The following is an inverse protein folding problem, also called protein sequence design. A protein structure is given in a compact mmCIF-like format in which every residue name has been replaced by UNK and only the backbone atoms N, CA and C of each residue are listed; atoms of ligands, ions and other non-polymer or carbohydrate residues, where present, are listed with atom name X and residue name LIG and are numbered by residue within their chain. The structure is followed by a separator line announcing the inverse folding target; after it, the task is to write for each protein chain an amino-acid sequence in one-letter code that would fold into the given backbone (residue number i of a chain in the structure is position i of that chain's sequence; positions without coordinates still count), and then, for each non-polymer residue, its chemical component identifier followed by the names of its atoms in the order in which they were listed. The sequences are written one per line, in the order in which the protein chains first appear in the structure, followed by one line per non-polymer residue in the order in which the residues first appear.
data_IF_946351215085
#
_entry.id   IF_946351215085
#
_cell.length_a   1.000
_cell.length_b   1.000
_cell.length_c   1.000
_cell.angle_alpha   90.00
_cell.angle_beta   90.00
_cell.angle_gamma   90.00
#
_symmetry.space_group_name_H-M   'P 1'
#
loop_
_entity.id
_entity.type
_entity.pdbx_description
1 polymer ?
#
# COMPACT_ATOMS: atom_id res chain seq x y z
N UNK A 1 59.68 4.64 -15.12
CA UNK A 1 58.56 5.29 -14.83
C UNK A 1 58.31 3.76 -13.88
N UNK A 2 58.42 3.11 -13.24
CA UNK A 2 57.60 2.02 -12.87
C UNK A 2 56.08 2.43 -11.64
N UNK A 3 55.35 2.06 -12.61
CA UNK A 3 53.68 2.41 -12.46
C UNK A 3 53.44 1.32 -11.12
N UNK A 4 54.07 1.85 -9.49
CA UNK A 4 52.98 1.10 -8.42
C UNK A 4 52.17 0.97 -8.54
N UNK A 5 51.80 -0.19 -8.75
CA UNK A 5 50.38 -0.89 -8.32
C UNK A 5 49.49 -0.42 -7.10
N UNK A 6 49.19 0.81 -6.64
CA UNK A 6 48.63 0.76 -5.41
C UNK A 6 47.78 0.32 -5.31
N UNK A 7 47.59 -0.77 -3.82
CA UNK A 7 46.83 -1.31 -3.59
C UNK A 7 45.28 -1.08 -3.48
N UNK A 8 44.70 -0.16 -3.57
CA UNK A 8 43.50 0.47 -3.91
C UNK A 8 43.03 0.91 -5.19
N UNK A 9 43.73 0.41 -6.16
CA UNK A 9 43.33 0.37 -7.75
C UNK A 9 42.78 -1.20 -8.28
N UNK A 10 43.10 -2.25 -7.07
CA UNK A 10 42.85 -3.53 -7.42
C UNK A 10 41.29 -3.64 -7.73
N UNK A 11 40.16 -4.09 -8.74
CA UNK A 11 38.99 -4.20 -8.00
C UNK A 11 38.70 -5.16 -7.06
N UNK A 12 38.03 -5.10 -5.97
CA UNK A 12 37.59 -5.74 -4.75
C UNK A 12 37.18 -7.33 -5.98
N UNK A 13 36.46 -7.23 -6.40
CA UNK A 13 35.75 -8.34 -7.28
C UNK A 13 36.28 -8.39 -8.26
N UNK A 14 36.93 -9.91 -8.65
CA UNK A 14 37.30 -10.52 -10.08
C UNK A 14 35.99 -10.17 -11.06
N UNK A 15 36.39 -10.20 -12.55
CA UNK A 15 35.51 -9.82 -13.34
C UNK A 15 34.17 -10.70 -13.53
N UNK A 16 34.69 -11.87 -12.73
CA UNK A 16 33.31 -12.88 -12.35
C UNK A 16 32.51 -12.70 -11.55
N UNK A 17 32.79 -12.25 -10.52
CA UNK A 17 31.94 -11.50 -9.07
C UNK A 17 31.07 -10.54 -9.55
N UNK A 18 31.87 -9.74 -10.64
CA UNK A 18 31.17 -8.54 -10.95
C UNK A 18 30.48 -8.87 -12.03
N UNK A 19 30.34 -9.63 -13.22
CA UNK A 19 29.41 -10.20 -13.87
C UNK A 19 28.22 -11.38 -12.95
N UNK A 20 28.41 -11.93 -11.90
CA UNK A 20 27.23 -12.89 -10.51
C UNK A 20 27.02 -11.37 -10.57
N UNK A 21 27.16 -10.57 -10.14
CA UNK A 21 26.79 -9.04 -9.16
C UNK A 21 25.91 -8.40 -10.08
N UNK A 22 26.26 -8.38 -11.24
CA UNK A 22 24.92 -7.71 -12.20
C UNK A 22 24.08 -8.07 -12.69
N UNK A 23 23.97 -9.94 -13.02
CA UNK A 23 23.22 -10.68 -13.44
C UNK A 23 22.31 -10.71 -11.85
N UNK A 24 22.48 -10.63 -10.80
CA UNK A 24 21.46 -10.55 -9.45
C UNK A 24 21.05 -9.30 -9.12
N UNK A 25 21.53 -8.10 -9.06
CA UNK A 25 21.34 -6.83 -8.57
C UNK A 25 21.40 -5.95 -9.00
N UNK A 26 21.75 -6.14 -10.40
CA UNK A 26 21.71 -4.79 -11.54
C UNK A 26 20.05 -4.87 -11.89
N UNK A 27 19.64 -3.57 -12.49
CA UNK A 27 18.45 -3.85 -13.17
C UNK A 27 18.42 -4.44 -14.79
N UNK A 28 17.73 -5.40 -14.83
CA UNK A 28 17.47 -6.33 -16.32
C UNK A 28 16.37 -6.14 -16.72
N UNK A 29 16.64 -6.00 -18.23
CA UNK A 29 15.81 -5.84 -19.14
C UNK A 29 15.73 -7.13 -20.09
N UNK A 30 14.76 -8.07 -20.44
CA UNK A 30 14.69 -8.95 -21.53
C UNK A 30 13.13 -8.95 -22.14
N UNK A 31 13.53 -9.17 -23.51
CA UNK A 31 12.51 -9.32 -24.22
C UNK A 31 11.88 -10.55 -24.32
N UNK A 32 10.29 -11.23 -24.31
CA UNK A 32 9.48 -11.85 -24.13
C UNK A 32 9.25 -12.50 -25.55
N UNK A 33 9.58 -14.12 -25.61
CA UNK A 33 9.10 -14.70 -27.05
C UNK A 33 7.67 -15.23 -26.52
N UNK A 34 7.22 -15.63 -28.05
CA UNK A 34 5.55 -16.33 -28.48
C UNK A 34 5.65 -17.24 -26.98
N UNK A 35 7.08 -18.51 -26.35
CA UNK A 35 6.75 -19.32 -25.76
C UNK A 35 6.41 -18.50 -24.17
N UNK A 36 6.72 -17.32 -23.82
CA UNK A 36 6.73 -16.69 -22.71
C UNK A 36 5.40 -16.37 -22.08
N UNK A 37 4.20 -16.86 -23.40
CA UNK A 37 2.55 -16.18 -23.48
C UNK A 37 1.77 -17.47 -23.23
N UNK A 38 0.99 -17.61 -22.48
CA UNK A 38 0.10 -18.50 -22.10
C UNK A 38 -1.08 -18.32 -23.62
N UNK A 39 -1.19 -19.16 -24.12
CA UNK A 39 -2.38 -19.91 -24.89
C UNK A 39 -3.72 -19.42 -24.65
N UNK A 40 -4.69 -18.39 -25.63
CA UNK A 40 -6.36 -17.59 -24.97
C UNK A 40 -6.94 -18.61 -24.37
N UNK A 41 -7.31 -18.31 -23.16
CA UNK A 41 -8.51 -18.61 -22.48
C UNK A 41 -7.54 -19.83 -21.62
N UNK A 42 -6.09 -19.46 -21.04
CA UNK A 42 -5.41 -20.16 -19.65
C UNK A 42 -6.04 -19.47 -18.70
N UNK A 43 -5.96 -19.92 -17.74
CA UNK A 43 -6.03 -19.41 -16.11
C UNK A 43 -4.85 -19.09 -15.52
N UNK A 44 -5.06 -17.45 -15.22
CA UNK A 44 -4.08 -17.13 -14.44
C UNK A 44 -3.23 -17.74 -13.06
N UNK A 45 -3.85 -18.61 -12.31
CA UNK A 45 -3.50 -19.22 -10.89
C UNK A 45 -3.31 -20.76 -11.50
N UNK A 46 -3.19 -21.67 -12.22
CA UNK A 46 -2.75 -22.58 -12.73
C UNK A 46 -2.67 -23.01 -13.72
N UNK A 47 -2.22 -22.05 -14.92
CA UNK A 47 -1.43 -21.59 -16.18
C UNK A 47 -1.79 -22.50 -16.97
N UNK A 48 -2.92 -23.64 -16.60
CA UNK A 48 -3.57 -24.27 -17.54
C UNK A 48 -4.29 -24.01 -18.57
N UNK A 49 -5.23 -24.39 -20.17
CA UNK A 49 -6.42 -23.72 -20.01
C UNK A 49 -7.36 -23.99 -19.45
N UNK A 50 -8.06 -22.67 -19.12
CA UNK A 50 -8.97 -23.20 -18.04
C UNK A 50 -10.65 -23.45 -17.91
N UNK A 51 -10.76 -24.38 -16.82
CA UNK A 51 -11.77 -25.12 -16.69
C UNK A 51 -13.23 -24.51 -15.68
N UNK A 52 -14.12 -24.47 -16.20
CA UNK A 52 -15.41 -23.48 -15.83
C UNK A 52 -14.54 -22.38 -16.32
N UNK A 53 -14.22 -21.74 -16.54
CA UNK A 53 -13.60 -20.54 -16.77
C UNK A 53 -14.55 -19.43 -16.20
N UNK A 54 -14.06 -18.29 -15.20
CA UNK A 54 -14.31 -17.25 -14.78
C UNK A 54 -13.69 -16.18 -15.04
N UNK A 55 -14.17 -14.92 -14.75
CA UNK A 55 -13.65 -13.77 -15.07
C UNK A 55 -14.24 -12.94 -14.50
N UNK A 56 -13.22 -11.65 -14.13
CA UNK A 56 -12.89 -10.81 -12.82
C UNK A 56 -13.52 -9.63 -13.72
N UNK A 57 -14.21 -8.34 -13.11
CA UNK A 57 -14.65 -7.09 -13.59
C UNK A 57 -13.91 -6.58 -14.59
N UNK A 58 -11.96 -7.26 -15.08
CA UNK A 58 -11.48 -6.69 -15.59
C UNK A 58 -10.99 -7.14 -16.78
N UNK A 59 -11.57 -8.73 -16.61
CA UNK A 59 -11.33 -9.52 -18.19
C UNK A 59 -10.00 -10.76 -17.82
N UNK A 60 -9.48 -10.81 -16.65
CA UNK A 60 -8.93 -11.54 -16.30
C UNK A 60 -9.11 -13.11 -16.45
N UNK A 61 -8.80 -14.11 -16.41
CA UNK A 61 -9.43 -15.61 -16.98
C UNK A 61 -8.76 -16.47 -15.82
N UNK A 62 -9.47 -17.01 -14.93
CA UNK A 62 -9.41 -18.06 -14.27
C UNK A 62 -10.01 -19.49 -14.38
N UNK A 63 -9.80 -20.75 -14.00
CA UNK A 63 -10.83 -22.03 -13.75
C UNK A 63 -12.17 -21.19 -12.05
N UNK A 64 -12.63 -21.74 -12.08
CA UNK A 64 -14.29 -21.47 -10.85
C UNK A 64 -13.13 -21.93 -9.49
N UNK A 65 -12.92 -22.74 -9.71
CA UNK A 65 -12.12 -23.42 -8.29
C UNK A 65 -11.33 -22.80 -7.47
N UNK A 66 -9.79 -22.07 -9.20
CA UNK A 66 -8.84 -21.74 -8.56
C UNK A 66 -9.02 -20.20 -8.14
N UNK A 67 -10.57 -19.71 -8.69
CA UNK A 67 -10.82 -17.92 -8.30
C UNK A 67 -11.11 -18.27 -6.84
N UNK A 68 -12.34 -19.22 -6.52
CA UNK A 68 -12.69 -19.51 -5.37
C UNK A 68 -11.79 -19.85 -3.98
N UNK A 69 -10.85 -20.43 -4.36
CA UNK A 69 -9.57 -20.74 -3.45
C UNK A 69 -8.90 -19.94 -3.50
N UNK A 70 -8.34 -18.89 -3.93
CA UNK A 70 -8.21 -17.96 -3.94
C UNK A 70 -8.60 -17.07 -3.00
N UNK A 71 -9.80 -16.73 -3.31
CA UNK A 71 -10.39 -15.35 -2.47
C UNK A 71 -10.73 -16.10 -1.26
N UNK A 72 -10.76 -17.46 -0.97
CA UNK A 72 -10.95 -18.09 0.14
C UNK A 72 -9.59 -17.96 1.21
N UNK A 73 -8.40 -18.32 0.60
CA UNK A 73 -6.75 -17.98 1.22
C UNK A 73 -7.28 -16.30 1.60
N UNK A 74 -7.39 -15.61 0.44
CA UNK A 74 -7.44 -13.73 1.16
C UNK A 74 -8.21 -13.54 2.47
N UNK A 75 -8.97 -14.48 2.14
CA UNK A 75 -10.02 -13.69 3.02
C UNK A 75 -9.62 -14.64 4.74
N UNK A 76 -8.73 -15.70 4.53
CA UNK A 76 -8.41 -16.40 5.97
C UNK A 76 -7.10 -15.30 5.95
N UNK A 77 -6.06 -14.72 5.29
CA UNK A 77 -5.19 -14.39 5.47
C UNK A 77 -5.59 -12.72 6.21
N UNK A 78 -6.31 -12.08 5.34
CA UNK A 78 -6.59 -10.95 5.81
C UNK A 78 -7.30 -11.36 7.49
N UNK A 79 -8.65 -11.80 7.58
CA UNK A 79 -9.00 -12.34 8.97
C UNK A 79 -7.53 -12.63 10.13
N UNK A 80 -6.39 -13.24 9.23
CA UNK A 80 -5.58 -13.71 10.31
C UNK A 80 -4.62 -12.27 10.68
N UNK A 81 -4.30 -11.89 9.69
CA UNK A 81 -3.77 -10.33 9.52
C UNK A 81 -4.96 -9.22 10.91
N UNK A 82 -5.78 -9.21 10.62
CA UNK A 82 -6.69 -8.19 11.34
C UNK A 82 -6.34 -8.72 13.26
N UNK A 83 -6.44 -9.92 13.18
CA UNK A 83 -6.43 -10.34 14.59
C UNK A 83 -5.20 -10.15 15.13
N UNK A 84 -4.08 -10.47 14.35
CA UNK A 84 -2.53 -10.12 14.92
C UNK A 84 -2.37 -8.57 15.32
N UNK A 85 -3.14 -7.39 14.06
CA UNK A 85 -3.18 -5.97 14.44
C UNK A 85 -3.97 -6.36 15.57
N UNK A 86 -5.07 -6.55 15.49
CA UNK A 86 -5.74 -6.63 17.00
C UNK A 86 -5.33 -6.40 18.09
N UNK A 87 -4.24 -7.51 18.03
CA UNK A 87 -3.72 -8.25 18.95
C UNK A 87 -2.49 -7.14 19.74
N UNK A 88 -1.65 -6.23 18.70
CA UNK A 88 -0.46 -5.48 18.72
C UNK A 88 -1.21 -4.36 19.13
N UNK A 89 -2.15 -4.07 18.40
CA UNK A 89 -3.37 -2.69 18.96
C UNK A 89 -3.53 -2.41 20.69
N UNK A 90 -4.38 -3.76 21.12
CA UNK A 90 -3.80 -4.21 22.83
C UNK A 90 -2.99 -4.62 23.36
N UNK A 91 -1.69 -4.81 23.10
CA UNK A 91 -0.24 -4.70 23.74
C UNK A 91 -0.08 -3.22 23.86
N UNK A 92 -0.15 -2.58 22.46
CA UNK A 92 0.31 -1.38 22.37
C UNK A 92 -0.61 -0.30 23.23
N UNK A 93 -1.58 -0.59 23.31
CA UNK A 93 -2.52 0.31 24.63
C UNK A 93 -2.00 -0.35 25.42
N UNK A 94 -1.60 -1.16 26.51
CA UNK A 94 -1.56 -1.95 27.63
C UNK A 94 0.01 -1.13 27.62
N UNK A 95 0.90 -1.36 26.80
CA UNK A 95 2.20 -0.74 27.34
C UNK A 95 2.14 0.80 27.91
N UNK A 96 1.32 1.46 27.07
CA UNK A 96 1.01 2.93 27.14
C UNK A 96 -0.10 3.27 28.21
N UNK A 97 -0.48 2.17 29.01
CA UNK A 97 -1.38 3.09 30.22
C UNK A 97 -0.40 2.62 31.23
N UNK A 98 0.54 1.31 30.92
CA UNK A 98 2.07 1.45 32.26
C UNK A 98 2.53 2.34 32.12
N UNK A 99 3.01 3.08 30.83
CA UNK A 99 3.86 3.81 30.94
C UNK A 99 3.33 5.38 31.33
N UNK A 100 2.21 5.49 30.93
CA UNK A 100 1.24 6.95 31.23
C UNK A 100 1.34 6.67 32.89
N UNK A 101 0.59 5.51 33.49
CA UNK A 101 0.76 5.37 34.95
C UNK A 101 2.10 5.68 35.37
N UNK A 102 3.73 5.62 35.35
CA UNK A 102 4.69 5.53 35.46
C UNK A 102 4.76 6.72 35.41
N UNK A 103 4.66 7.61 34.69
CA UNK A 103 4.55 8.82 34.26
C UNK A 103 3.73 9.70 35.30
N UNK A 104 2.69 9.34 35.84
CA UNK A 104 1.65 10.19 36.62
C UNK A 104 2.81 9.60 38.62
N UNK A 105 2.68 8.84 38.68
CA UNK A 105 3.62 8.50 39.92
C UNK A 105 4.99 9.29 40.08
N UNK A 106 6.02 9.59 38.93
CA UNK A 106 6.85 10.28 38.91
C UNK A 106 6.61 11.95 38.84
N UNK A 107 5.41 12.17 38.45
CA UNK A 107 4.94 13.62 38.71
C UNK A 107 4.36 14.12 39.91
N UNK A 108 4.06 12.60 40.87
CA UNK A 108 3.69 13.22 41.99
C UNK A 108 4.55 13.24 43.11
N UNK A 109 5.92 12.22 42.48
CA UNK A 109 6.96 11.77 43.59
C UNK A 109 8.02 13.55 43.35
N UNK A 110 7.44 14.11 41.88
CA UNK A 110 8.37 15.45 41.90
C UNK A 110 7.82 16.52 42.21
N UNK A 111 6.31 16.66 42.22
CA UNK A 111 5.23 17.33 43.41
C UNK A 111 5.64 17.33 44.60
N UNK A 112 5.89 16.00 44.97
CA UNK A 112 6.06 15.53 46.60
C UNK A 112 7.53 16.50 46.98
N UNK A 113 8.47 16.06 46.58
CA UNK A 113 9.88 16.60 46.64
C UNK A 113 9.88 18.33 46.63
N UNK A 114 9.10 19.02 45.44
CA UNK A 114 9.50 20.35 45.38
C UNK A 114 8.54 20.94 46.42
N UNK A 115 7.73 20.35 47.07
CA UNK A 115 6.62 21.15 48.52
C UNK A 115 7.93 20.65 49.71
N UNK A 116 8.84 19.36 49.67
CA UNK A 116 9.54 18.99 50.85
C UNK A 116 10.96 20.27 50.48
N UNK A 117 10.84 21.55 49.64
CA UNK A 117 11.65 22.53 49.46
C UNK A 117 12.90 21.66 48.93
N UNK A 118 12.98 20.84 48.30
CA UNK A 118 14.02 20.03 47.84
C UNK A 118 14.27 20.29 46.19
N UNK A 119 14.06 21.70 45.93
CA UNK A 119 14.12 21.96 44.34
C UNK A 119 15.07 21.68 43.99
N UNK A 120 15.12 20.93 42.93
CA UNK A 120 16.75 20.56 42.25
C UNK A 120 17.73 21.39 41.42
N UNK A 121 16.19 23.02 41.13
CA UNK A 121 16.79 24.20 40.28
C UNK A 121 17.82 24.86 41.22
N UNK A 122 17.94 24.62 42.18
CA UNK A 122 19.49 25.58 43.23
C UNK A 122 21.23 24.99 43.00
N UNK A 123 21.16 24.23 42.18
CA UNK A 123 22.67 23.32 41.85
C UNK A 123 22.78 23.85 40.25
N UNK A 124 23.38 25.11 40.32
CA UNK A 124 23.91 25.52 39.04
C UNK A 124 23.86 27.60 38.81
N UNK A 125 24.91 27.85 39.49
CA UNK A 125 25.63 28.83 38.98
C UNK A 125 26.78 29.23 39.85
N UNK A 126 27.62 28.72 39.47
CA UNK A 126 29.16 29.18 39.91
C UNK A 126 29.96 30.09 38.47
N UNK A 127 29.72 31.28 37.99
CA UNK A 127 30.80 31.93 37.80
C UNK A 127 30.03 33.48 37.87
N UNK A 128 31.36 33.69 38.59
CA UNK A 128 31.58 35.11 39.24
C UNK A 128 32.96 35.53 37.72
N UNK A 129 33.43 36.98 37.17
CA UNK A 129 33.33 37.48 38.31
C UNK A 129 33.17 39.30 37.25
N UNK A 130 32.77 39.88 37.95
CA UNK A 130 33.57 41.73 38.38
C UNK A 130 32.75 42.85 37.45
N UNK A 131 32.74 44.31 38.08
CA UNK A 131 33.52 44.74 38.85
C UNK A 131 32.58 46.36 39.04
N UNK A 132 32.38 47.23 39.97
CA UNK A 132 32.08 48.40 39.64
C UNK A 132 31.18 49.61 40.53
N UNK A 133 31.45 49.88 41.45
CA UNK A 133 31.45 51.31 42.22
C UNK A 133 29.83 51.62 43.02
N UNK A 134 29.64 51.69 44.25
CA UNK A 134 29.52 52.47 45.20
C UNK A 134 28.86 53.87 45.16
N UNK A 135 28.14 54.01 45.67
CA UNK A 135 27.59 54.59 47.21
C UNK A 135 26.41 55.76 47.04
N UNK A 136 25.70 55.31 48.04
CA UNK A 136 25.20 56.28 48.98
C UNK A 136 23.65 56.74 48.91
N UNK A 137 23.00 56.61 49.80
CA UNK A 137 21.61 57.31 50.29
C UNK A 137 20.26 57.53 49.99
N UNK A 138 19.20 56.91 51.22
CA UNK A 138 17.89 56.75 51.54
C UNK A 138 17.51 57.77 50.75
N UNK A 139 16.08 57.55 50.21
CA UNK A 139 15.04 58.64 50.00
C UNK A 139 13.83 57.58 49.69
N UNK A 140 13.06 57.47 50.69
CA UNK A 140 11.18 57.34 51.02
C UNK A 140 10.77 57.74 49.12
N UNK A 141 10.04 57.13 48.12
CA UNK A 141 8.44 56.99 47.81
C UNK A 141 8.29 55.50 47.34
N UNK A 142 6.74 55.32 47.73
CA UNK A 142 6.31 54.51 46.87
C UNK A 142 5.70 54.44 45.44
N UNK A 143 5.57 54.20 44.10
CA UNK A 143 4.55 53.94 43.14
C UNK A 143 4.91 52.99 42.19
N UNK A 144 4.28 52.14 42.52
CA UNK A 144 2.43 51.57 41.92
C UNK A 144 2.95 51.46 40.48
N UNK A 145 3.34 49.98 40.23
CA UNK A 145 2.94 49.07 38.87
C UNK A 145 2.18 48.02 39.29
N UNK A 146 1.03 48.19 39.54
CA UNK A 146 -0.27 47.42 39.34
C UNK A 146 -0.94 46.99 38.09
N UNK A 147 0.35 45.75 38.18
CA UNK A 147 -0.56 45.21 37.13
C UNK A 147 -1.82 44.56 37.36
N UNK A 148 -3.07 44.70 36.39
CA UNK A 148 -4.57 44.74 36.35
C UNK A 148 -4.60 43.12 36.81
N UNK A 149 -4.91 43.06 38.26
CA UNK A 149 -5.83 42.00 38.92
C UNK A 149 -6.79 41.86 38.17
N UNK A 150 -6.38 40.52 37.09
CA UNK A 150 -7.86 39.71 36.47
C UNK A 150 -7.82 38.94 37.64
N UNK A 151 -9.04 39.39 38.38
CA UNK A 151 -9.61 38.27 38.96
C UNK A 151 -9.28 36.59 38.65
N UNK A 152 -8.52 36.03 39.13
CA UNK A 152 -8.11 34.66 38.84
C UNK A 152 -9.52 33.60 39.36
N UNK A 153 -10.67 33.95 38.61
CA UNK A 153 -11.59 32.64 38.84
C UNK A 153 -10.96 31.38 38.22
N UNK A 154 -10.68 30.53 38.92
CA UNK A 154 -10.35 29.11 38.98
C UNK A 154 -11.03 28.22 38.26
N UNK A 155 -11.64 28.63 37.34
CA UNK A 155 -12.55 27.96 36.05
C UNK A 155 -11.48 26.47 35.97
N UNK A 156 -12.89 25.37 35.62
CA UNK A 156 -12.16 24.33 35.76
C UNK A 156 -11.63 23.69 34.67
N UNK A 157 -12.13 25.08 33.40
CA UNK A 157 -11.67 24.64 32.27
C UNK A 157 -9.93 25.15 31.94
N UNK A 158 -9.73 25.89 32.79
CA UNK A 158 -8.41 26.89 32.98
C UNK A 158 -7.57 26.06 33.61
N UNK A 159 -7.65 25.51 34.94
CA UNK A 159 -7.04 24.41 35.31
C UNK A 159 -6.67 23.05 34.45
N UNK A 160 -7.73 22.46 33.59
CA UNK A 160 -7.60 21.55 32.96
C UNK A 160 -6.76 21.94 31.49
N UNK A 161 -6.29 23.20 31.68
CA UNK A 161 -5.02 24.07 29.95
C UNK A 161 -3.90 23.48 31.22
N UNK A 162 -4.32 23.88 32.28
CA UNK A 162 -2.57 24.32 32.93
C UNK A 162 -2.45 22.63 33.34
N UNK A 163 -3.30 22.25 33.47
CA UNK A 163 -2.63 20.33 33.96
C UNK A 163 -2.23 20.16 32.77
N UNK A 164 -2.92 19.72 31.31
CA UNK A 164 -2.46 19.60 30.07
C UNK A 164 -1.05 20.29 29.76
N UNK A 165 -1.13 21.22 29.91
CA UNK A 165 0.20 22.15 29.60
C UNK A 165 1.78 21.59 30.52
N UNK A 166 1.56 21.49 31.79
CA UNK A 166 2.19 20.88 32.57
C UNK A 166 2.95 19.27 32.42
N UNK A 167 1.69 18.61 32.03
CA UNK A 167 2.09 16.94 31.52
C UNK A 167 2.85 17.10 30.11
N UNK A 168 2.62 18.24 29.19
CA UNK A 168 3.41 18.30 28.22
C UNK A 168 5.14 18.36 28.50
N UNK A 169 5.07 19.38 29.53
CA UNK A 169 6.52 19.88 29.72
C UNK A 169 7.36 18.86 30.14
N UNK A 170 6.48 18.29 31.55
CA UNK A 170 6.77 17.10 32.36
C UNK A 170 7.79 15.89 31.29
N UNK A 171 6.62 15.53 30.20
CA UNK A 171 6.54 14.51 29.39
C UNK A 171 8.09 15.15 28.36
N UNK A 172 8.65 15.84 27.54
CA UNK A 172 9.50 16.58 26.85
C UNK A 172 10.74 16.72 27.75
N UNK A 173 10.53 17.03 29.42
CA UNK A 173 11.93 17.09 30.37
C UNK A 173 12.39 15.44 30.26
N UNK A 174 11.18 14.91 30.32
CA UNK A 174 11.51 12.84 30.25
C UNK A 174 12.47 12.44 29.44
N UNK A 175 11.49 12.96 27.81
CA UNK A 175 12.14 12.93 26.75
C UNK A 175 13.40 13.25 26.30
N UNK A 176 13.67 14.40 26.98
CA UNK A 176 15.04 15.75 26.80
C UNK A 176 16.01 14.13 27.60
N UNK A 177 15.94 13.86 29.17
CA UNK A 177 16.26 12.95 29.95
C UNK A 177 16.68 11.68 29.54
N UNK A 178 15.72 11.34 28.58
CA UNK A 178 15.88 9.70 27.56
C UNK A 178 16.74 9.95 26.22
N UNK A 179 16.63 11.20 25.66
CA UNK A 179 18.01 11.61 24.55
C UNK A 179 19.07 11.61 25.22
N UNK A 180 19.44 12.87 26.40
CA UNK A 180 20.70 12.92 27.15
C UNK A 180 21.40 11.61 27.26
N UNK A 181 20.96 10.65 27.42
CA UNK A 181 21.80 9.00 27.82
C UNK A 181 22.75 9.09 26.25
N UNK A 182 23.82 8.79 26.59
CA UNK A 182 24.90 8.60 25.69
C UNK A 182 24.19 7.22 24.70
N UNK A 183 24.25 7.60 23.51
CA UNK A 183 23.76 6.70 22.04
C UNK A 183 25.43 5.89 22.16
N UNK A 184 25.98 4.95 22.34
CA UNK A 184 27.64 4.57 22.18
C UNK A 184 27.37 3.82 20.83
N UNK A 185 27.98 4.15 19.56
CA UNK A 185 27.87 3.71 17.82
C UNK A 185 27.90 2.46 18.32
N UNK A 186 28.47 1.66 19.49
CA UNK A 186 28.35 -0.02 18.86
C UNK A 186 26.92 -0.84 18.99
N UNK A 187 26.71 -1.21 18.19
CA UNK A 187 25.67 -1.70 17.80
C UNK A 187 25.49 -2.77 18.52
N UNK A 188 26.82 -3.97 18.74
CA UNK A 188 27.12 -5.12 19.54
C UNK A 188 26.86 -5.64 21.12
N UNK A 189 26.92 -4.39 21.85
CA UNK A 189 27.16 -4.31 22.84
C UNK A 189 25.13 -4.70 23.91
N UNK A 190 25.12 -5.88 24.21
CA UNK A 190 24.02 -6.57 24.55
C UNK A 190 23.16 -5.48 25.34
N UNK A 191 23.54 -4.74 26.43
CA UNK A 191 23.05 -3.50 27.24
C UNK A 191 22.36 -2.55 25.85
N UNK A 192 22.59 -2.10 24.70
CA UNK A 192 22.27 -1.24 23.83
C UNK A 192 21.56 -1.94 22.44
N UNK A 193 21.57 -2.94 22.69
CA UNK A 193 20.40 -3.60 21.48
C UNK A 193 19.32 -2.88 21.46
N UNK A 194 18.42 -2.19 20.44
CA UNK A 194 17.34 -1.91 20.53
C UNK A 194 16.16 -3.09 20.83
N UNK A 195 15.89 -2.76 21.82
CA UNK A 195 14.84 -3.96 22.73
C UNK A 195 13.48 -3.83 21.37
N UNK A 196 12.66 -4.44 21.41
CA UNK A 196 11.64 -4.32 20.97
C UNK A 196 10.63 -3.70 21.37
N UNK A 197 10.94 -3.33 22.94
CA UNK A 197 9.86 -2.97 23.49
C UNK A 197 10.41 -0.94 23.77
N UNK A 198 11.86 -0.63 23.55
CA UNK A 198 12.33 0.35 23.01
C UNK A 198 12.09 1.25 22.12
N UNK A 199 11.67 0.21 20.91
CA UNK A 199 11.41 1.00 19.38
C UNK A 199 9.92 1.53 19.38
N UNK A 200 9.67 2.76 19.55
CA UNK A 200 8.83 3.58 19.02
C UNK A 200 7.93 2.69 18.39
N UNK A 201 6.53 2.29 19.54
CA UNK A 201 5.76 1.02 19.10
C UNK A 201 5.65 1.58 17.35
N UNK A 202 5.71 0.72 16.18
CA UNK A 202 5.78 0.97 14.56
C UNK A 202 4.35 1.42 14.98
N UNK A 203 4.00 2.48 13.83
CA UNK A 203 2.87 3.62 13.72
C UNK A 203 1.44 2.59 13.37
N UNK A 204 0.51 2.35 14.28
CA UNK A 204 -0.53 1.79 13.75
C UNK A 204 -0.87 1.24 12.29
N UNK A 205 -0.23 1.29 11.53
CA UNK A 205 -0.89 0.76 10.10
C UNK A 205 -2.27 0.96 9.69
N UNK A 206 -2.91 1.96 9.83
CA UNK A 206 -3.60 2.58 9.14
C UNK A 206 -4.25 1.68 8.44
N UNK A 207 -6.10 1.19 9.34
CA UNK A 207 -6.57 0.42 8.86
C UNK A 207 -7.38 0.31 7.25
N UNK A 208 -6.34 -0.27 6.39
CA UNK A 208 -7.14 -0.44 5.35
C UNK A 208 -7.88 -1.74 4.98
N UNK A 209 -9.12 -1.23 4.51
CA UNK A 209 -10.26 -2.21 4.08
C UNK A 209 -9.68 -3.60 3.28
N UNK A 210 -8.91 -4.13 3.79
CA UNK A 210 -8.51 -5.53 2.51
C UNK A 210 -9.49 -6.08 2.57
N UNK A 211 -10.23 -5.43 0.58
CA UNK A 211 -10.62 -6.88 0.25
C UNK A 211 -10.02 -7.63 -0.24
N UNK A 212 -9.97 -9.06 -0.75
CA UNK A 212 -9.39 -9.77 -1.72
C UNK A 212 -9.02 -8.58 -2.59
N UNK A 213 -7.86 -9.20 -2.93
CA UNK A 213 -7.68 -8.44 -4.52
C UNK A 213 -7.08 -9.22 -5.55
N UNK A 214 -7.30 -9.09 -7.16
CA UNK A 214 -7.03 -9.93 -7.95
C UNK A 214 -5.66 -10.08 -8.11
N UNK A 215 -5.25 -11.81 -8.34
CA UNK A 215 -3.99 -11.84 -8.74
C UNK A 215 -3.47 -11.72 -9.67
N UNK A 216 -3.98 -11.39 -10.98
CA UNK A 216 -4.02 -11.03 -12.30
C UNK A 216 -3.54 -9.47 -12.28
N UNK A 217 -3.90 -8.59 -10.91
CA UNK A 217 -3.62 -7.01 -11.15
C UNK A 217 -2.25 -6.74 -10.88
N UNK A 218 -2.12 -5.83 -11.96
CA UNK A 218 -0.13 -5.32 -11.53
C UNK A 218 -0.53 -4.36 -10.19
N UNK A 219 0.70 -3.78 -9.51
CA UNK A 219 0.41 -3.07 -8.62
C UNK A 219 -0.16 -2.08 -8.91
N UNK A 220 0.31 -0.99 -9.96
CA UNK A 220 -0.73 0.50 -10.03
C UNK A 220 -1.71 0.10 -10.85
N UNK A 221 -2.23 -1.23 -10.86
CA UNK A 221 -4.40 -1.50 -11.27
C UNK A 221 -4.68 -2.31 -10.51
N UNK A 222 -4.13 -1.93 -8.98
CA UNK A 222 -4.76 -3.23 -8.10
C UNK A 222 -6.53 -3.19 -7.71
N UNK A 223 -7.16 -4.13 -7.96
CA UNK A 223 -8.48 -4.30 -8.35
C UNK A 223 -9.42 -5.34 -7.22
N UNK A 224 -10.13 -5.39 -6.47
CA UNK A 224 -10.77 -6.06 -5.75
C UNK A 224 -11.80 -7.15 -6.70
N UNK A 225 -11.56 -8.64 -6.02
CA UNK A 225 -12.31 -9.72 -6.59
C UNK A 225 -12.57 -10.42 -5.42
N UNK A 226 -14.35 -10.57 -5.62
CA UNK A 226 -15.09 -11.15 -5.09
C UNK A 226 -16.23 -11.87 -5.94
N UNK A 227 -16.78 -12.99 -5.05
CA UNK A 227 -17.72 -14.10 -5.42
C UNK A 227 -18.91 -13.40 -6.68
N UNK A 228 -19.30 -12.43 -6.13
CA UNK A 228 -20.20 -12.24 -6.66
C UNK A 228 -19.93 -11.24 -8.18
N UNK A 229 -18.58 -10.78 -8.22
CA UNK A 229 -18.21 -10.38 -9.32
C UNK A 229 -17.68 -11.26 -10.24
N UNK A 230 -17.54 -12.28 -9.89
CA UNK A 230 -16.88 -13.36 -11.08
C UNK A 230 -17.93 -13.50 -11.80
N UNK A 231 -17.96 -13.56 -13.44
CA UNK A 231 -19.07 -13.79 -14.58
C UNK A 231 -18.17 -14.37 -14.84
N UNK A 232 -19.74 -15.76 -14.85
CA UNK A 232 -19.00 -17.31 -15.52
C UNK A 232 -18.73 -17.04 -17.18
N UNK A 233 -17.44 -17.19 -17.84
CA UNK A 233 -17.59 -17.40 -19.38
C UNK A 233 -17.86 -18.28 -19.95
N UNK A 234 -18.88 -17.63 -21.13
CA UNK A 234 -19.36 -19.28 -22.15
C UNK A 234 -18.43 -19.31 -23.32
N UNK A 235 -17.45 -20.09 -23.51
CA UNK A 235 -16.71 -20.14 -24.80
C UNK A 235 -17.54 -21.08 -26.00
N UNK A 236 -17.36 -20.58 -27.25
CA UNK A 236 -17.92 -21.97 -28.10
C UNK A 236 -16.91 -22.43 -28.68
N UNK A 237 -17.49 -23.79 -28.39
CA UNK A 237 -15.88 -24.72 -28.58
C UNK A 237 -16.58 -25.91 -29.52
N UNK A 238 -15.70 -26.08 -30.56
CA UNK A 238 -16.08 -26.51 -31.43
C UNK A 238 -14.56 -27.87 -31.80
N UNK A 239 -14.93 -29.65 -32.04
CA UNK A 239 -13.98 -30.42 -31.86
C UNK A 239 -13.54 -30.08 -33.00
N UNK A 240 -12.13 -30.07 -33.06
CA UNK A 240 -11.23 -30.57 -34.25
C UNK A 240 -10.38 -31.95 -34.21
N UNK A 241 -9.85 -32.11 -34.97
CA UNK A 241 -8.96 -33.29 -34.80
C UNK A 241 -7.62 -33.04 -33.82
N UNK A 242 -7.62 -32.05 -33.24
CA UNK A 242 -6.19 -31.37 -32.69
C UNK A 242 -7.10 -30.88 -31.13
N UNK A 243 -8.23 -31.85 -31.19
CA UNK A 243 -8.88 -31.28 -29.63
C UNK A 243 -10.01 -29.92 -30.05
N UNK A 244 -10.41 -29.63 -28.68
CA UNK A 244 -11.81 -28.86 -28.38
C UNK A 244 -10.91 -27.34 -28.65
N UNK A 245 -10.95 -26.58 -29.78
CA UNK A 245 -11.14 -25.52 -30.06
C UNK A 245 -12.00 -24.12 -29.86
N UNK A 246 -11.56 -22.67 -29.19
CA UNK A 246 -12.84 -22.29 -28.93
C UNK A 246 -12.92 -20.81 -29.94
N UNK A 247 -13.84 -20.82 -30.55
CA UNK A 247 -14.08 -20.11 -31.94
C UNK A 247 -15.08 -19.12 -31.82
N UNK A 248 -15.20 -17.57 -31.83
CA UNK A 248 -16.25 -16.65 -32.18
C UNK A 248 -17.61 -17.19 -33.09
N UNK A 249 -18.68 -17.27 -31.97
CA UNK A 249 -19.84 -17.65 -32.65
C UNK A 249 -20.25 -17.15 -34.00
N UNK A 250 -20.24 -16.03 -34.28
CA UNK A 250 -20.62 -15.39 -35.34
C UNK A 250 -19.96 -15.55 -36.66
N UNK A 251 -17.98 -15.46 -36.38
CA UNK A 251 -17.17 -15.83 -37.40
C UNK A 251 -16.77 -17.09 -37.76
N UNK A 252 -17.06 -18.45 -36.53
CA UNK A 252 -16.16 -19.46 -36.47
C UNK A 252 -14.75 -19.09 -36.60
N UNK A 253 -13.99 -17.87 -36.48
CA UNK A 253 -12.31 -18.16 -36.36
C UNK A 253 -12.28 -17.95 -34.75
N UNK A 254 -10.72 -18.87 -34.94
CA UNK A 254 -10.30 -19.41 -33.61
C UNK A 254 -10.19 -18.03 -32.88
N UNK A 255 -10.25 -18.24 -31.81
CA UNK A 255 -10.28 -17.04 -30.39
C UNK A 255 -8.39 -16.78 -30.02
N UNK A 256 -8.10 -15.91 -30.04
CA UNK A 256 -6.78 -16.03 -30.08
C UNK A 256 -5.88 -14.65 -29.20
N UNK A 257 -5.06 -14.44 -28.33
CA UNK A 257 -4.50 -13.73 -27.64
C UNK A 257 -4.54 -12.37 -29.45
N UNK A 258 -4.21 -12.84 -30.56
CA UNK A 258 -4.02 -11.70 -31.33
C UNK A 258 -5.58 -11.15 -32.06
N UNK A 259 -6.70 -11.88 -31.37
CA UNK A 259 -8.04 -11.58 -32.32
C UNK A 259 -8.81 -10.21 -30.56
N UNK A 260 -8.33 -9.80 -29.80
CA UNK A 260 -8.54 -9.19 -28.90
C UNK A 260 -10.47 -9.75 -28.84
N UNK A 261 -10.24 -11.18 -27.83
CA UNK A 261 -11.92 -11.34 -27.29
C UNK A 261 -12.74 -10.48 -26.66
N UNK A 262 -13.70 -10.46 -26.87
CA UNK A 262 -14.42 -9.78 -25.71
C UNK A 262 -15.96 -10.79 -24.85
N UNK A 263 -16.29 -10.27 -23.72
CA UNK A 263 -17.42 -10.87 -23.21
C UNK A 263 -18.09 -10.04 -22.73
N UNK A 264 -19.55 -10.59 -23.25
CA UNK A 264 -20.67 -9.78 -22.61
C UNK A 264 -21.35 -10.16 -21.15
N UNK A 265 -20.97 -8.97 -20.19
CA UNK A 265 -20.99 -8.80 -18.48
C UNK A 265 -22.00 -9.75 -18.10
N UNK A 266 -23.25 -9.81 -18.80
CA UNK A 266 -24.48 -9.80 -18.34
C UNK A 266 -24.74 -11.76 -18.48
N UNK A 267 -24.22 -12.02 -20.17
CA UNK A 267 -24.59 -13.38 -20.02
C UNK A 267 -23.13 -14.44 -20.51
N UNK A 268 -21.82 -13.84 -20.29
CA UNK A 268 -20.81 -14.89 -20.55
C UNK A 268 -20.48 -14.89 -21.83
N UNK A 269 -21.24 -14.76 -22.91
CA UNK A 269 -20.57 -15.09 -24.18
C UNK A 269 -19.54 -14.25 -24.91
N UNK A 270 -18.14 -15.11 -25.25
CA UNK A 270 -17.12 -14.15 -26.11
C UNK A 270 -17.30 -14.19 -27.37
N UNK A 271 -16.71 -12.94 -28.32
CA UNK A 271 -16.74 -12.82 -29.20
C UNK A 271 -15.96 -12.00 -29.59
N UNK A 272 -14.93 -11.97 -30.89
CA UNK A 272 -13.73 -11.52 -31.48
C UNK A 272 -13.92 -9.70 -31.68
N UNK A 273 -12.75 -9.17 -31.28
CA UNK A 273 -13.77 -8.08 -31.03
C UNK A 273 -14.11 -7.10 -32.91
N UNK A 274 -13.40 -7.87 -33.84
CA UNK A 274 -14.53 -7.28 -35.17
C UNK A 274 -15.75 -7.65 -35.36
N UNK A 275 -16.13 -9.03 -34.60
CA UNK A 275 -17.81 -9.25 -34.73
C UNK A 275 -18.42 -8.34 -34.09
N UNK A 276 -17.68 -8.13 -32.72
CA UNK A 276 -18.66 -7.06 -31.70
C UNK A 276 -18.92 -5.69 -32.43
N UNK A 277 -17.51 -5.56 -33.09
CA UNK A 277 -17.51 -3.70 -33.48
C UNK A 277 -19.13 -4.05 -34.79
N UNK A 278 -18.99 -4.93 -35.84
CA UNK A 278 -19.99 -5.44 -36.83
C UNK A 278 -21.09 -5.41 -36.31
N UNK A 279 -21.61 -6.08 -35.53
CA UNK A 279 -22.81 -6.85 -34.65
C UNK A 279 -23.77 -6.49 -33.80
N UNK A 280 -23.02 -5.62 -33.13
CA UNK A 280 -23.29 -4.87 -31.30
C UNK A 280 -22.99 -3.82 -30.64
N UNK A 281 -21.93 -2.97 -32.09
CA UNK A 281 -22.10 -1.84 -31.43
C UNK A 281 -22.93 -0.85 -32.78
N UNK A 282 -23.50 0.24 -32.57
CA UNK A 282 -24.20 0.92 -33.97
C UNK A 282 -23.37 1.72 -34.48
N UNK A 283 -23.63 1.55 -35.15
CA UNK A 283 -22.71 2.32 -36.48
C UNK A 283 -23.06 3.84 -36.49
N UNK A 284 -21.36 4.34 -36.19
CA UNK A 284 -21.26 5.45 -35.65
C UNK A 284 -21.81 6.53 -35.90
N UNK A 285 -22.89 6.65 -36.79
CA UNK A 285 -23.84 7.57 -38.04
C UNK A 285 -24.67 8.25 -37.71
N UNK A 286 -25.48 7.77 -36.18
CA UNK A 286 -26.41 8.52 -35.78
C UNK A 286 -26.54 9.22 -34.76
N UNK A 287 -27.32 10.47 -34.74
CA UNK A 287 -27.56 11.26 -33.78
C UNK A 287 -28.45 11.11 -32.75
N UNK A 288 -27.76 11.39 -31.23
CA UNK A 288 -28.84 11.39 -29.99
C UNK A 288 -30.42 11.48 -30.37
N UNK A 289 -31.21 10.42 -30.48
CA UNK A 289 -32.36 10.15 -30.40
C UNK A 289 -32.32 9.00 -29.51
N UNK A 290 -33.74 9.46 -28.46
CA UNK A 290 -34.05 8.74 -26.92
C UNK A 290 -34.42 7.01 -27.51
N UNK A 291 -34.74 6.44 -28.83
CA UNK A 291 -35.08 5.66 -29.16
C UNK A 291 -33.99 4.77 -30.03
N UNK A 292 -32.61 4.80 -29.26
CA UNK A 292 -31.63 3.65 -29.75
C UNK A 292 -32.13 2.22 -28.99
N UNK A 293 -32.40 1.13 -29.62
CA UNK A 293 -31.88 -0.17 -29.50
C UNK A 293 -30.86 -0.41 -28.66
N UNK A 294 -31.82 -1.23 -27.15
CA UNK A 294 -30.58 -1.59 -26.25
C UNK A 294 -29.60 -2.55 -26.78
N UNK A 295 -28.23 -2.34 -26.71
CA UNK A 295 -27.59 -2.98 -27.18
C UNK A 295 -27.69 -4.66 -26.63
N UNK A 296 -27.37 -5.60 -27.51
CA UNK A 296 -27.94 -6.77 -27.08
C UNK A 296 -26.56 -7.58 -27.54
N UNK A 297 -26.66 -8.91 -26.61
CA UNK A 297 -25.54 -10.32 -27.13
C UNK A 297 -26.25 -10.69 -27.96
N UNK A 298 -25.23 -10.57 -29.34
CA UNK A 298 -25.62 -11.47 -30.74
C UNK A 298 -25.96 -12.81 -30.49
N UNK A 299 -25.36 -13.57 -29.36
CA UNK A 299 -25.57 -15.15 -29.14
C UNK A 299 -27.18 -15.14 -28.23
N UNK A 300 -27.49 -14.24 -27.64
CA UNK A 300 -28.71 -14.98 -26.91
C UNK A 300 -29.87 -13.81 -26.44
N UNK A 301 -29.43 -12.88 -27.53
CA UNK A 301 -30.64 -11.38 -27.56
C UNK A 301 -30.61 -10.76 -25.91
N UNK A 302 -29.79 -11.32 -25.00
CA UNK A 302 -30.04 -10.40 -23.41
C UNK A 302 -28.69 -9.12 -23.47
N UNK A 303 -29.83 -8.36 -22.88
CA UNK A 303 -29.76 -6.71 -22.93
C UNK A 303 -28.14 -6.78 -22.37
N UNK A 304 -26.62 -5.46 -22.93
CA UNK A 304 -25.51 -5.62 -22.46
C UNK A 304 -25.23 -4.43 -21.28
N UNK A 305 -26.58 -3.27 -21.23
CA UNK A 305 -26.76 -2.58 -20.65
C UNK A 305 -27.45 -2.53 -19.38
N UNK A 306 -27.54 -2.79 -18.48
CA UNK A 306 -28.76 -1.91 -17.35
C UNK A 306 -28.70 -0.80 -16.93
N UNK A 307 -30.17 -0.49 -16.97
CA UNK A 307 -30.05 1.01 -16.75
C UNK A 307 -29.41 1.99 -15.05
N UNK A 308 -29.00 0.89 -14.73
CA UNK A 308 -27.85 1.43 -13.46
C UNK A 308 -26.47 1.66 -13.71
N UNK A 309 -26.32 1.57 -14.99
CA UNK A 309 -24.52 1.05 -15.03
C UNK A 309 -23.97 2.35 -15.76
N UNK A 310 -24.51 3.36 -15.77
CA UNK A 310 -24.59 4.87 -16.80
C UNK A 310 -22.98 5.68 -16.36
N UNK A 311 -22.56 5.07 -15.06
CA UNK A 311 -21.24 5.87 -14.45
C UNK A 311 -20.22 4.96 -13.99
N UNK A 312 -19.96 3.65 -14.57
CA UNK A 312 -18.66 2.76 -14.66
C UNK A 312 -17.86 2.73 -15.96
N UNK A 313 -17.97 3.64 -16.29
CA UNK A 313 -16.40 3.79 -17.59
C UNK A 313 -15.33 3.47 -17.05
N UNK A 314 -15.08 2.28 -16.03
CA UNK A 314 -13.82 2.14 -15.68
C UNK A 314 -12.61 1.91 -16.69
N UNK A 315 -11.45 2.90 -17.07
CA UNK A 315 -10.58 3.10 -17.44
C UNK A 315 -10.21 1.76 -18.10
N UNK A 316 -10.66 1.48 -19.15
CA UNK A 316 -9.73 -0.05 -20.39
C UNK A 316 -10.85 -0.68 -20.86
N UNK A 317 -11.70 -0.28 -20.88
CA UNK A 317 -12.55 -0.99 -22.47
C UNK A 317 -13.95 0.19 -22.41
N UNK A 318 -14.04 0.18 -24.17
CA UNK A 318 -14.43 1.77 -24.62
C UNK A 318 -15.74 1.52 -24.68
N UNK A 319 -16.63 0.51 -24.45
CA UNK A 319 -17.85 0.10 -24.61
C UNK A 319 -18.32 -0.42 -23.70
N UNK A 320 -19.91 0.13 -23.15
CA UNK A 320 -20.39 -0.03 -22.16
C UNK A 320 -21.04 -1.19 -22.07
N UNK A 321 -20.99 -2.36 -20.90
CA UNK A 321 -21.54 -4.40 -20.72
C UNK A 321 -21.08 -5.03 -21.65
N UNK A 322 -19.82 -4.50 -22.36
CA UNK A 322 -18.76 -5.53 -23.06
C UNK A 322 -17.08 -5.41 -21.83
N UNK A 323 -16.37 -6.33 -21.67
CA UNK A 323 -14.98 -6.63 -21.26
C UNK A 323 -14.61 -7.11 -22.22
N UNK A 324 -13.04 -6.44 -22.43
CA UNK A 324 -12.54 -7.67 -23.14
C UNK A 324 -11.44 -8.16 -22.63
N UNK A 325 -11.38 -9.58 -23.09
CA UNK A 325 -11.13 -10.60 -22.13
C UNK A 325 -9.11 -10.92 -22.09
N UNK A 326 -8.58 -10.38 -21.22
CA UNK A 326 -7.03 -9.97 -21.00
C UNK A 326 -6.13 -11.46 -20.98
N UNK A 327 -5.65 -12.40 -21.91
CA UNK A 327 -5.13 -13.40 -22.47
C UNK A 327 -3.24 -13.04 -21.86
N UNK A 328 -2.88 -11.95 -20.72
CA UNK A 328 -2.09 -11.89 -20.52
C UNK A 328 -1.08 -12.89 -19.92
N UNK A 329 0.25 -13.02 -19.97
CA UNK A 329 0.98 -14.00 -19.75
C UNK A 329 1.13 -14.03 -17.72
N UNK A 330 2.09 -14.59 -17.16
CA UNK A 330 2.84 -14.85 -15.95
C UNK A 330 2.55 -13.08 -16.09
N UNK A 331 2.31 -12.80 -14.94
CA UNK A 331 1.73 -11.50 -14.58
C UNK A 331 3.03 -10.06 -14.83
N UNK A 332 4.16 -10.42 -15.49
CA UNK A 332 5.24 -9.43 -15.89
C UNK A 332 4.75 -9.09 -17.83
N UNK A 333 3.93 -9.86 -18.20
CA UNK A 333 3.39 -9.45 -19.66
C UNK A 333 2.61 -8.71 -19.97
N UNK A 334 1.85 -7.97 -19.07
CA UNK A 334 0.53 -7.22 -18.87
C UNK A 334 0.59 -5.98 -19.99
N UNK A 335 -0.45 -5.91 -21.08
CA UNK A 335 -0.90 -5.27 -22.12
C UNK A 335 0.17 -5.12 -23.15
N UNK A 336 0.59 -6.47 -23.53
CA UNK A 336 1.36 -6.66 -24.97
C UNK A 336 2.73 -6.26 -24.63
N UNK A 337 2.99 -5.50 -23.57
CA UNK A 337 4.60 -5.51 -23.82
C UNK A 337 5.49 -6.99 -23.63
N UNK A 338 5.99 -6.53 -24.76
CA UNK A 338 6.83 -7.95 -24.84
C UNK A 338 8.68 -7.65 -23.55
N UNK A 339 8.65 -6.34 -22.97
CA UNK A 339 9.73 -6.43 -22.41
C UNK A 339 9.55 -6.62 -20.88
N UNK A 340 10.13 -7.41 -19.97
CA UNK A 340 10.31 -7.32 -18.43
C UNK A 340 11.30 -6.37 -17.73
N UNK A 341 11.39 -5.75 -17.04
CA UNK A 341 12.01 -4.47 -16.40
C UNK A 341 12.19 -5.17 -15.09
N UNK A 342 13.65 -5.73 -14.39
CA UNK A 342 13.43 -6.11 -13.11
C UNK A 342 14.40 -4.73 -12.53
N UNK A 343 13.84 -3.75 -11.92
CA UNK A 343 14.51 -2.71 -11.39
C UNK A 343 14.87 -3.19 -9.99
N UNK A 344 16.17 -2.70 -9.75
CA UNK A 344 17.05 -3.13 -8.31
C UNK A 344 17.64 -1.94 -8.33
N UNK A 345 18.53 -1.77 -6.93
CA UNK A 345 19.09 -0.65 -6.94
C UNK A 345 20.76 -1.59 -7.06
N UNK A 346 21.13 -0.90 -8.29
CA UNK A 346 22.49 -1.39 -8.65
C UNK A 346 23.54 -1.60 -7.68
N UNK A 347 24.64 -2.98 -7.27
CA UNK A 347 25.34 -2.90 -6.41
C UNK A 347 26.99 -2.11 -7.65
N UNK A 348 26.82 -0.42 -6.92
CA UNK A 348 28.08 0.27 -7.50
C UNK A 348 29.40 -0.30 -6.29
N UNK A 349 30.14 -0.81 -7.25
CA UNK A 349 31.03 -1.00 -6.54
C UNK A 349 32.67 -0.76 -7.33
#
# INVERSE_FOLDING_TARGET
MSHSKRNTSRPVFTSHERALAKSHWASSSARLHRDSFLPFGSCGLCLNIARDPVSCRRGDIFCRECALSNILTQKKDIKRADKARAATEEEAAKLRALEDEQDRERAVADFELTQAGLDRKSKGSVAKPDNATTDATSGENALALVGTKRKFELDQDELDRIAREDKVKARKALDDEKAAKPTLPSFWTPSLTPDAQTSKLPPVVKKAKTVPTCPASSPDDAHPITMQNLITINFNEEETSKGKQRTCPSCRKMLTNASNPMMAKQCGHVMCHNCVKQFMLPSTKKSSSEDDPPLTCYVCDVPLTSKSQKHEAAKGSSIPGLVALRSEGTGFSARGASTVEKSSVAFQC
#
